data_IF_323478523145
#
_entry.id   IF_323478523145
#
_cell.length_a   1.000
_cell.length_b   1.000
_cell.length_c   1.000
_cell.angle_alpha   90.00
_cell.angle_beta   90.00
_cell.angle_gamma   90.00
#
_symmetry.space_group_name_H-M   'P 1'
#
loop_
_entity.id
_entity.type
_entity.pdbx_description
1 polymer ?
#
# COMPACT_ATOMS: atom_id res chain seq x y z
N UNK A 1 1.79 -45.35 -31.73
CA UNK A 1 1.48 -44.06 -32.05
C UNK A 1 1.03 -43.70 -31.07
N UNK A 2 2.53 -43.01 -30.73
CA UNK A 2 2.47 -42.23 -29.60
C UNK A 2 2.98 -40.80 -30.07
N UNK A 3 2.46 -39.96 -29.88
CA UNK A 3 2.65 -38.49 -30.24
C UNK A 3 3.29 -37.80 -28.91
N UNK A 4 4.91 -38.26 -28.19
CA UNK A 4 5.00 -37.12 -26.94
C UNK A 4 5.84 -36.26 -27.37
N UNK A 5 5.10 -34.62 -27.51
CA UNK A 5 5.32 -33.30 -27.78
C UNK A 5 6.45 -33.17 -26.01
N UNK A 6 7.64 -31.99 -26.37
CA UNK A 6 8.26 -32.48 -25.03
C UNK A 6 8.01 -30.80 -24.55
N UNK A 7 7.48 -30.97 -23.68
CA UNK A 7 7.57 -29.36 -23.19
C UNK A 7 8.44 -28.80 -22.29
N UNK A 8 8.73 -27.96 -22.95
CA UNK A 8 9.82 -26.51 -23.02
C UNK A 8 9.27 -26.13 -21.58
N UNK A 9 9.93 -27.11 -20.71
CA UNK A 9 10.10 -26.07 -19.01
C UNK A 9 11.02 -24.63 -19.59
N UNK A 10 10.21 -23.57 -19.35
CA UNK A 10 10.57 -22.29 -19.89
C UNK A 10 10.32 -21.93 -17.67
N UNK A 11 11.83 -21.91 -17.33
CA UNK A 11 12.02 -21.79 -15.77
C UNK A 11 12.08 -20.03 -16.61
N UNK A 12 10.95 -19.31 -15.89
CA UNK A 12 11.30 -17.92 -15.90
C UNK A 12 11.52 -17.53 -14.55
N UNK A 13 12.83 -18.03 -13.82
CA UNK A 13 13.56 -17.05 -12.52
C UNK A 13 13.91 -15.84 -13.56
N UNK A 14 13.01 -14.84 -13.59
CA UNK A 14 13.59 -13.74 -13.61
C UNK A 14 14.44 -12.54 -12.91
N UNK A 15 16.02 -13.20 -12.97
CA UNK A 15 17.13 -12.19 -11.96
C UNK A 15 16.39 -10.97 -12.49
N UNK A 16 16.05 -10.70 -11.33
CA UNK A 16 15.63 -9.05 -11.16
C UNK A 16 17.26 -8.48 -10.99
N UNK A 17 17.42 -7.68 -12.28
CA UNK A 17 18.60 -6.80 -12.74
C UNK A 17 18.82 -5.80 -11.85
N UNK A 18 19.77 -5.27 -11.34
CA UNK A 18 20.27 -4.13 -10.96
C UNK A 18 19.99 -2.76 -11.62
N UNK A 19 19.30 -1.88 -10.96
CA UNK A 19 19.37 -0.39 -11.86
C UNK A 19 20.54 -0.23 -13.22
N UNK A 20 21.58 -0.36 -12.29
CA UNK A 20 23.45 -0.14 -12.74
C UNK A 20 23.13 -1.26 -13.89
N UNK A 21 22.88 -2.39 -13.78
CA UNK A 21 23.04 -3.54 -15.16
C UNK A 21 21.92 -2.85 -16.25
N UNK A 22 20.51 -2.50 -15.62
CA UNK A 22 19.63 -1.95 -17.18
C UNK A 22 20.63 -0.95 -17.54
N UNK A 23 20.74 -0.14 -16.85
CA UNK A 23 21.20 1.25 -17.42
C UNK A 23 22.72 1.11 -18.38
N UNK A 24 23.57 0.24 -17.95
CA UNK A 24 25.09 -0.06 -18.64
C UNK A 24 24.31 -0.80 -19.66
N UNK A 25 23.46 -1.87 -19.90
CA UNK A 25 22.74 -2.13 -21.14
C UNK A 25 21.85 -1.51 -21.83
N UNK A 26 21.38 -0.36 -21.87
CA UNK A 26 20.65 0.83 -22.57
C UNK A 26 21.38 2.15 -22.82
N UNK A 27 23.17 1.74 -22.81
CA UNK A 27 24.10 2.60 -22.69
C UNK A 27 24.06 3.86 -22.01
N UNK A 28 23.34 4.10 -21.36
CA UNK A 28 22.99 4.83 -19.72
C UNK A 28 24.26 5.29 -18.82
N UNK A 29 24.96 4.23 -18.64
CA UNK A 29 25.99 4.71 -17.77
C UNK A 29 27.29 4.97 -17.81
N UNK A 30 27.65 5.14 -19.32
CA UNK A 30 28.51 5.58 -19.77
C UNK A 30 28.95 7.31 -19.25
N UNK A 31 29.69 8.00 -18.71
CA UNK A 31 30.12 9.07 -18.13
C UNK A 31 31.25 9.90 -18.42
N UNK A 32 31.60 10.86 -18.80
CA UNK A 32 32.35 12.17 -18.48
C UNK A 32 33.18 11.55 -17.42
N UNK A 33 34.29 11.77 -17.17
CA UNK A 33 35.65 12.32 -16.19
C UNK A 33 35.34 13.32 -15.57
N UNK A 34 35.05 12.85 -14.08
CA UNK A 34 34.81 13.95 -12.96
C UNK A 34 35.66 15.17 -12.63
N UNK A 35 36.74 14.50 -13.24
CA UNK A 35 37.92 15.56 -13.47
C UNK A 35 38.24 16.66 -14.55
N UNK A 36 37.09 16.14 -16.03
CA UNK A 36 36.71 17.43 -16.20
C UNK A 36 36.76 18.86 -15.63
N UNK A 37 37.50 20.00 -16.40
CA UNK A 37 37.14 21.26 -15.77
C UNK A 37 35.76 21.47 -15.37
N UNK A 38 35.04 21.41 -16.23
CA UNK A 38 33.58 21.70 -15.80
C UNK A 38 32.85 20.75 -14.92
N UNK A 39 33.01 19.61 -14.97
CA UNK A 39 32.72 19.17 -13.96
C UNK A 39 33.18 19.39 -12.35
N UNK A 40 34.75 19.99 -12.36
CA UNK A 40 35.01 20.63 -11.20
C UNK A 40 35.11 21.59 -10.72
N UNK A 41 34.50 22.51 -11.72
CA UNK A 41 33.69 23.53 -11.31
C UNK A 41 32.50 23.83 -10.91
N UNK A 42 31.84 22.53 -11.41
CA UNK A 42 29.71 22.44 -10.96
C UNK A 42 30.43 21.93 -9.61
N UNK A 43 31.62 20.98 -9.46
CA UNK A 43 31.55 20.61 -7.90
C UNK A 43 32.19 21.47 -6.99
N UNK A 44 32.98 22.64 -6.87
CA UNK A 44 33.03 23.93 -6.08
C UNK A 44 31.70 24.43 -5.89
N UNK A 45 30.75 24.51 -6.81
CA UNK A 45 29.68 25.24 -6.60
C UNK A 45 28.63 24.46 -5.48
N UNK A 46 28.10 22.91 -6.10
CA UNK A 46 28.21 22.54 -5.14
C UNK A 46 28.75 22.26 -3.99
N UNK A 47 29.80 22.14 -3.46
CA UNK A 47 29.82 22.05 -2.26
C UNK A 47 29.91 23.79 -1.56
N UNK A 48 30.00 25.22 -2.25
CA UNK A 48 29.59 26.23 -1.68
C UNK A 48 27.66 26.37 -1.81
N UNK A 49 27.31 25.60 -2.17
CA UNK A 49 25.62 26.01 -2.53
C UNK A 49 24.77 25.07 -1.43
N UNK A 50 25.77 23.65 -1.44
CA UNK A 50 24.67 22.81 -0.96
C UNK A 50 25.60 21.64 0.02
N UNK A 51 25.02 21.13 1.00
CA UNK A 51 25.28 20.35 2.09
C UNK A 51 26.30 19.03 1.36
N UNK A 52 27.39 19.19 2.15
CA UNK A 52 28.92 18.21 1.69
C UNK A 52 28.13 16.56 1.55
N UNK A 53 27.27 16.02 1.85
CA UNK A 53 26.11 14.61 1.42
C UNK A 53 26.00 14.85 0.18
N UNK A 54 26.59 13.59 -0.64
CA UNK A 54 25.57 13.14 -1.61
C UNK A 54 26.63 14.03 -2.82
N UNK A 55 27.37 14.55 -2.73
CA UNK A 55 27.58 15.78 -4.19
C UNK A 55 28.21 14.45 -5.02
N UNK A 56 29.32 13.72 -4.86
CA UNK A 56 29.45 12.61 -6.25
C UNK A 56 28.32 11.90 -6.68
N UNK A 57 27.30 11.52 -6.18
CA UNK A 57 26.12 11.26 -7.08
C UNK A 57 25.46 11.78 -7.81
N UNK A 58 25.41 13.43 -7.63
CA UNK A 58 24.96 14.46 -8.35
C UNK A 58 25.86 14.63 -9.74
N UNK A 59 27.62 14.78 -9.23
CA UNK A 59 28.50 14.81 -10.30
C UNK A 59 28.33 13.51 -11.41
N UNK A 60 28.46 12.15 -10.97
CA UNK A 60 27.78 11.50 -11.97
C UNK A 60 26.90 11.00 -12.34
N UNK A 61 25.63 11.68 -12.39
CA UNK A 61 24.30 12.25 -12.97
C UNK A 61 24.66 13.04 -14.18
N UNK A 62 25.04 14.17 -13.58
CA UNK A 62 25.59 15.26 -14.47
C UNK A 62 26.39 14.81 -15.40
N UNK A 63 27.32 14.41 -15.02
CA UNK A 63 28.62 13.86 -15.89
C UNK A 63 27.96 12.76 -17.26
N UNK A 64 26.64 11.60 -16.44
CA UNK A 64 26.55 10.58 -17.44
C UNK A 64 25.23 11.17 -18.78
N UNK A 65 24.77 12.78 -18.01
CA UNK A 65 24.06 13.33 -19.06
C UNK A 65 24.39 14.15 -20.06
N UNK A 66 25.95 14.51 -19.50
CA UNK A 66 26.95 15.47 -20.36
C UNK A 66 27.28 14.47 -21.67
N UNK A 67 27.60 13.54 -21.04
CA UNK A 67 27.89 12.40 -21.89
C UNK A 67 27.14 12.03 -23.14
N UNK A 68 25.63 11.12 -22.48
CA UNK A 68 24.71 10.89 -24.00
C UNK A 68 24.62 12.31 -24.73
N UNK A 69 24.62 13.25 -24.01
CA UNK A 69 24.07 14.45 -25.43
C UNK A 69 25.58 14.58 -26.19
N UNK A 70 26.59 14.82 -25.60
CA UNK A 70 28.14 14.65 -26.22
C UNK A 70 29.33 13.88 -25.94
N UNK A 71 29.42 12.83 -26.37
CA UNK A 71 30.25 11.58 -25.60
C UNK A 71 31.52 11.66 -25.80
N UNK A 72 31.83 12.73 -26.63
CA UNK A 72 33.58 13.62 -27.35
C UNK A 72 33.54 14.19 -25.60
N UNK A 73 33.47 15.27 -25.00
CA UNK A 73 33.65 16.45 -24.30
C UNK A 73 32.44 16.54 -23.87
N UNK A 74 32.69 16.80 -22.13
CA UNK A 74 31.99 17.77 -21.05
C UNK A 74 31.89 19.34 -21.15
N UNK A 75 30.94 19.78 -22.41
CA UNK A 75 30.72 21.22 -22.26
C UNK A 75 29.27 21.54 -22.07
N UNK A 76 29.22 22.58 -21.57
CA UNK A 76 28.18 23.79 -20.94
C UNK A 76 27.38 23.71 -22.70
N UNK A 77 27.85 24.52 -23.81
CA UNK A 77 26.71 23.93 -25.06
C UNK A 77 26.17 23.09 -24.87
N UNK A 78 26.13 21.93 -24.10
CA UNK A 78 25.14 20.35 -24.40
C UNK A 78 23.87 21.08 -23.96
N UNK A 79 23.54 22.52 -23.35
CA UNK A 79 22.32 23.06 -23.03
C UNK A 79 21.33 23.01 -24.20
N UNK A 80 22.25 23.69 -25.55
CA UNK A 80 21.49 23.82 -26.52
C UNK A 80 20.61 22.89 -27.16
N UNK A 81 21.66 21.45 -26.97
CA UNK A 81 20.62 20.54 -27.46
C UNK A 81 19.73 19.46 -26.54
N UNK A 82 18.63 20.79 -26.88
CA UNK A 82 16.99 20.48 -25.72
C UNK A 82 16.82 18.85 -26.10
N UNK A 83 16.98 18.87 -27.11
CA UNK A 83 16.11 17.58 -27.91
C UNK A 83 16.71 16.05 -27.42
N UNK A 84 17.95 16.18 -27.61
CA UNK A 84 19.06 14.70 -27.20
C UNK A 84 19.06 15.09 -26.04
N UNK A 85 18.40 16.05 -24.90
CA UNK A 85 18.70 16.31 -23.17
C UNK A 85 17.28 15.61 -23.26
N UNK A 86 16.34 15.52 -23.59
CA UNK A 86 14.87 15.39 -23.52
C UNK A 86 14.83 13.95 -23.73
N UNK A 87 15.79 13.41 -24.77
CA UNK A 87 15.80 11.77 -25.22
C UNK A 87 16.55 11.29 -24.11
N UNK A 88 17.54 11.66 -23.59
CA UNK A 88 18.28 11.04 -22.01
C UNK A 88 17.54 10.65 -21.05
N UNK A 89 16.39 11.85 -20.87
CA UNK A 89 15.34 11.62 -19.78
C UNK A 89 14.36 10.57 -20.28
N UNK A 90 14.06 10.69 -21.31
CA UNK A 90 12.96 9.33 -21.71
C UNK A 90 13.50 8.22 -21.95
N UNK A 91 14.81 8.12 -22.24
CA UNK A 91 14.88 6.92 -22.33
C UNK A 91 15.46 6.32 -20.74
N UNK A 92 16.01 7.17 -19.66
CA UNK A 92 15.97 6.89 -18.27
C UNK A 92 14.52 6.25 -18.23
N UNK A 93 13.61 7.31 -18.24
CA UNK A 93 11.93 6.89 -17.85
C UNK A 93 11.58 5.58 -18.16
N UNK A 94 11.50 5.44 -19.67
CA UNK A 94 11.52 3.88 -20.86
C UNK A 94 12.43 2.64 -19.92
N UNK A 95 13.50 2.93 -19.55
CA UNK A 95 14.50 1.59 -19.04
C UNK A 95 13.79 1.22 -17.44
N UNK A 96 14.14 0.40 -17.46
CA UNK A 96 13.37 -0.64 -16.06
C UNK A 96 14.40 0.28 -14.58
N UNK A 97 15.00 1.24 -14.83
CA UNK A 97 15.39 2.15 -14.00
C UNK A 97 14.24 2.79 -12.90
N UNK A 98 14.30 2.97 -11.63
CA UNK A 98 13.14 3.33 -10.79
C UNK A 98 12.57 4.83 -11.07
N UNK A 99 11.53 5.02 -10.96
CA UNK A 99 11.22 6.36 -10.86
C UNK A 99 11.87 7.24 -10.08
N UNK A 100 12.54 6.64 -8.86
CA UNK A 100 13.72 7.66 -8.07
C UNK A 100 14.88 8.06 -9.13
N UNK A 101 15.05 6.78 -9.59
CA UNK A 101 16.53 7.43 -10.59
C UNK A 101 16.13 7.91 -11.46
N UNK A 102 14.91 8.52 -12.29
CA UNK A 102 15.30 9.35 -13.33
C UNK A 102 14.85 10.78 -12.89
N UNK A 103 14.26 11.08 -11.36
CA UNK A 103 14.00 12.41 -10.48
C UNK A 103 15.57 12.62 -10.03
N UNK A 104 16.58 12.07 -9.60
CA UNK A 104 17.86 12.03 -9.54
C UNK A 104 18.63 12.88 -10.24
N UNK A 105 18.60 12.28 -11.42
CA UNK A 105 18.72 12.89 -12.84
C UNK A 105 18.63 13.99 -13.05
N UNK A 106 16.84 14.51 -13.61
CA UNK A 106 16.65 15.35 -13.53
C UNK A 106 17.27 16.53 -12.32
N UNK A 107 16.62 16.08 -11.62
CA UNK A 107 17.67 17.11 -9.88
C UNK A 107 19.11 17.81 -10.01
N UNK A 108 19.98 16.88 -10.36
CA UNK A 108 21.26 16.56 -10.84
C UNK A 108 21.66 17.99 -12.01
N UNK A 109 20.77 17.75 -13.15
CA UNK A 109 20.74 18.20 -14.02
C UNK A 109 20.27 19.84 -13.77
N UNK A 110 19.02 20.04 -13.37
CA UNK A 110 18.44 21.73 -12.45
C UNK A 110 19.60 22.13 -11.66
N UNK A 111 20.35 21.10 -11.08
CA UNK A 111 21.29 22.39 -9.76
C UNK A 111 22.50 22.38 -11.34
N UNK A 112 23.30 21.87 -11.77
CA UNK A 112 23.60 21.98 -13.31
C UNK A 112 23.49 23.03 -13.94
N UNK A 113 22.40 23.17 -14.43
CA UNK A 113 21.54 24.19 -15.14
C UNK A 113 21.85 25.54 -14.11
N UNK A 114 21.24 25.72 -12.57
CA UNK A 114 21.82 26.67 -11.91
C UNK A 114 23.02 27.06 -11.52
N UNK A 115 23.93 26.22 -11.90
CA UNK A 115 25.12 26.64 -11.79
C UNK A 115 25.94 27.44 -12.92
N UNK A 116 25.63 27.40 -14.41
CA UNK A 116 25.85 27.53 -15.55
C UNK A 116 25.16 29.02 -15.55
N UNK A 117 23.83 29.07 -15.33
CA UNK A 117 22.79 30.31 -15.32
C UNK A 117 23.55 31.23 -14.40
N UNK A 118 24.61 31.08 -12.74
CA UNK A 118 24.84 32.20 -12.22
C UNK A 118 26.39 32.21 -12.63
N UNK A 119 27.21 31.61 -13.15
CA UNK A 119 28.14 32.37 -13.92
C UNK A 119 28.37 33.16 -14.99
N UNK A 120 28.15 34.33 -15.04
CA UNK A 120 28.55 35.51 -15.60
C UNK A 120 29.53 35.25 -16.85
N UNK A 121 30.64 34.46 -16.63
CA UNK A 121 31.55 34.39 -17.65
C UNK A 121 31.19 33.66 -18.38
N UNK A 122 30.54 32.21 -18.09
CA UNK A 122 29.97 31.44 -19.40
C UNK A 122 28.82 32.22 -19.94
N UNK A 123 28.38 32.94 -19.29
CA UNK A 123 27.30 33.27 -20.35
C UNK A 123 27.45 34.64 -20.50
N UNK A 124 28.74 35.27 -20.80
CA UNK A 124 29.54 35.93 -21.70
C UNK A 124 30.33 35.47 -22.42
N UNK A 125 30.76 34.30 -21.90
CA UNK A 125 31.39 33.59 -23.45
C UNK A 125 30.07 33.21 -24.24
N UNK A 126 28.77 32.63 -24.42
CA UNK A 126 27.57 32.32 -24.96
C UNK A 126 26.70 33.08 -24.84
N UNK A 127 25.92 34.43 -25.60
CA UNK A 127 25.35 35.19 -25.21
C UNK A 127 23.83 34.56 -25.85
N UNK A 128 23.77 33.35 -26.22
CA UNK A 128 22.64 32.87 -26.71
C UNK A 128 21.75 31.61 -25.36
N UNK A 129 23.30 31.34 -24.56
CA UNK A 129 22.70 30.78 -23.67
C UNK A 129 21.51 30.73 -22.47
N UNK A 130 21.59 32.27 -22.42
CA UNK A 130 20.28 32.76 -21.77
C UNK A 130 18.92 31.78 -21.82
N UNK A 131 18.87 32.33 -23.50
CA UNK A 131 17.83 32.12 -24.16
C UNK A 131 17.18 30.27 -24.42
N UNK A 132 18.45 29.67 -24.21
CA UNK A 132 18.46 28.19 -24.28
C UNK A 132 18.53 27.58 -22.69
N UNK A 133 19.09 28.32 -21.67
CA UNK A 133 18.69 27.74 -20.35
C UNK A 133 16.80 28.32 -19.96
N UNK A 134 16.48 29.06 -20.76
CA UNK A 134 14.80 28.98 -20.33
C UNK A 134 14.10 28.03 -20.99
N UNK A 135 14.51 28.13 -22.21
CA UNK A 135 13.89 26.89 -23.00
C UNK A 135 13.98 25.52 -22.56
N UNK A 136 14.96 24.93 -22.29
CA UNK A 136 15.54 23.48 -21.36
C UNK A 136 15.02 23.62 -19.90
N UNK A 137 14.64 24.29 -19.53
CA UNK A 137 14.07 24.15 -18.13
C UNK A 137 12.54 24.02 -18.58
N UNK A 138 12.22 24.97 -19.32
CA UNK A 138 10.84 24.54 -19.58
C UNK A 138 10.52 23.31 -19.99
N UNK A 139 10.99 22.66 -21.49
CA UNK A 139 11.50 21.29 -21.48
C UNK A 139 11.01 20.88 -20.36
N UNK A 140 12.20 20.48 -19.38
CA UNK A 140 12.68 19.89 -18.24
C UNK A 140 11.70 19.82 -17.60
N UNK A 141 10.79 21.09 -17.72
CA UNK A 141 9.39 20.92 -16.39
C UNK A 141 8.65 20.14 -16.99
N UNK A 142 8.33 19.71 -18.38
CA UNK A 142 7.77 19.11 -18.97
C UNK A 142 7.31 17.59 -19.00
N UNK A 143 8.84 16.93 -19.34
CA UNK A 143 9.47 15.63 -18.78
C UNK A 143 9.58 15.47 -16.96
N UNK A 144 9.89 16.40 -16.48
CA UNK A 144 9.62 16.35 -14.85
C UNK A 144 7.79 15.82 -14.59
N UNK A 145 6.79 16.53 -15.39
CA UNK A 145 5.68 16.23 -15.19
C UNK A 145 4.98 15.20 -15.67
N UNK A 146 5.81 14.46 -16.50
CA UNK A 146 5.53 13.32 -17.37
C UNK A 146 6.21 11.95 -15.56
N UNK A 147 7.21 12.47 -15.41
CA UNK A 147 7.74 11.87 -14.03
C UNK A 147 6.87 11.88 -12.91
N UNK A 148 6.70 12.84 -12.90
CA UNK A 148 5.48 12.81 -11.57
C UNK A 148 4.40 12.54 -11.98
N UNK A 149 3.29 12.49 -12.74
CA UNK A 149 2.12 12.32 -13.65
C UNK A 149 2.47 10.75 -13.59
N UNK A 150 2.10 9.70 -11.87
CA UNK A 150 1.06 8.76 -12.57
C UNK A 150 0.41 9.60 -13.60
N UNK A 151 -0.35 8.68 -15.14
CA UNK A 151 -1.73 9.51 -15.56
C UNK A 151 -2.27 9.81 -14.19
N UNK A 152 -2.94 10.84 -14.41
CA UNK A 152 -4.09 11.68 -12.94
C UNK A 152 -5.00 10.75 -14.31
N UNK A 153 -5.20 9.43 -13.78
CA UNK A 153 -6.97 9.13 -13.76
C UNK A 153 -7.17 10.14 -12.77
N UNK A 154 -8.65 11.02 -13.44
CA UNK A 154 -9.06 12.29 -12.68
C UNK A 154 -9.03 11.54 -11.55
N UNK A 155 -9.13 11.86 -10.25
CA UNK A 155 -8.77 11.28 -8.75
C UNK A 155 -10.57 11.15 -8.62
N UNK A 156 -11.13 9.79 -8.95
CA UNK A 156 -12.23 9.83 -8.83
C UNK A 156 -12.83 9.41 -7.29
N UNK A 157 -13.29 10.42 -6.88
CA UNK A 157 -14.21 10.46 -5.70
C UNK A 157 -15.66 9.89 -6.12
N UNK A 158 -15.24 8.52 -4.71
CA UNK A 158 -16.41 7.64 -4.38
C UNK A 158 -17.59 8.57 -4.25
N UNK A 159 -18.90 8.24 -4.67
CA UNK A 159 -20.07 8.77 -4.77
C UNK A 159 -21.51 7.91 -4.51
N UNK A 160 -21.20 6.74 -4.27
CA UNK A 160 -22.15 5.12 -3.53
C UNK A 160 -21.18 4.71 -2.61
N UNK A 161 -21.77 3.69 -2.06
CA UNK A 161 -21.46 2.61 -0.89
C UNK A 161 -20.08 1.86 -1.58
N UNK A 162 -20.45 1.36 -2.80
CA UNK A 162 -19.34 0.22 -3.85
C UNK A 162 -18.61 0.78 -4.27
N UNK A 163 -18.54 2.15 -4.51
CA UNK A 163 -17.36 3.14 -5.29
C UNK A 163 -16.46 3.46 -3.89
N UNK A 164 -16.82 3.30 -2.64
CA UNK A 164 -16.26 4.07 -1.49
C UNK A 164 -15.51 2.27 -1.09
N UNK A 165 -16.02 1.12 -1.36
CA UNK A 165 -14.96 -0.20 -0.75
C UNK A 165 -14.65 -0.61 -1.94
N UNK A 166 -14.32 -0.22 -3.38
CA UNK A 166 -13.82 -0.56 -4.65
C UNK A 166 -12.78 -0.98 -4.31
N UNK A 167 -11.56 -0.20 -3.70
CA UNK A 167 -10.26 -0.95 -3.08
C UNK A 167 -10.59 -1.90 -2.55
N UNK A 168 -11.33 -2.28 -1.99
CA UNK A 168 -11.38 -4.03 -1.11
C UNK A 168 -11.61 -5.10 -1.86
N UNK A 169 -12.55 -5.03 -3.00
CA UNK A 169 -12.91 -5.75 -4.10
C UNK A 169 -11.71 -5.74 -5.38
N UNK A 170 -10.89 -4.72 -5.64
CA UNK A 170 -9.66 -4.56 -6.62
C UNK A 170 -8.54 -5.32 -5.37
N UNK A 171 -8.53 -5.31 -4.28
CA UNK A 171 -7.06 -5.81 -3.44
C UNK A 171 -7.56 -7.29 -3.00
N UNK A 172 -8.79 -7.41 -3.32
CA UNK A 172 -8.93 -8.75 -2.45
C UNK A 172 -7.92 -10.04 -2.94
N UNK A 173 -8.00 -10.29 -3.69
CA UNK A 173 -7.79 -11.43 -4.36
C UNK A 173 -6.16 -11.66 -4.40
N UNK A 174 -5.46 -10.33 -4.25
CA UNK A 174 -4.13 -9.91 -3.72
C UNK A 174 -3.89 -10.33 -2.41
N UNK A 175 -4.62 -9.83 -1.48
CA UNK A 175 -4.64 -9.67 0.01
C UNK A 175 -4.84 -11.11 -0.02
N UNK A 176 -5.85 -12.10 -0.07
CA UNK A 176 -5.86 -13.29 0.05
C UNK A 176 -4.76 -14.18 -0.21
N UNK A 177 -3.69 -13.88 -1.60
CA UNK A 177 -2.37 -14.92 -1.47
C UNK A 177 -1.58 -14.17 -0.37
N UNK A 178 -1.63 -13.05 -0.07
CA UNK A 178 -0.69 -12.74 1.28
C UNK A 178 -0.68 -13.52 2.51
N UNK A 179 -1.95 -13.69 3.17
CA UNK A 179 -2.78 -14.01 3.82
C UNK A 179 -2.28 -15.41 3.89
N UNK A 180 -2.89 -16.39 2.71
CA UNK A 180 -2.03 -18.04 2.48
C UNK A 180 -0.59 -17.92 2.93
N UNK A 181 -0.24 -17.38 2.09
CA UNK A 181 1.78 -16.94 2.43
C UNK A 181 2.16 -17.09 3.74
N UNK A 182 1.25 -16.06 4.60
CA UNK A 182 1.06 -16.03 5.93
C UNK A 182 1.36 -17.30 6.57
N UNK A 183 0.54 -17.27 6.21
CA UNK A 183 -0.17 -18.87 7.03
C UNK A 183 0.23 -20.19 6.61
N UNK A 184 1.00 -20.39 5.73
CA UNK A 184 2.07 -21.49 5.30
C UNK A 184 3.15 -20.63 6.01
N UNK A 185 3.53 -19.75 6.46
CA UNK A 185 4.72 -19.44 7.04
C UNK A 185 6.07 -19.39 5.87
N UNK A 186 5.54 -18.96 4.81
CA UNK A 186 6.48 -17.80 3.77
C UNK A 186 6.92 -16.68 3.89
N UNK A 187 8.64 -16.54 4.22
CA UNK A 187 8.26 -15.29 4.19
C UNK A 187 7.79 -14.02 3.33
N UNK A 188 7.29 -13.11 3.82
CA UNK A 188 6.80 -11.64 3.24
C UNK A 188 7.58 -10.77 2.87
N UNK A 189 7.54 -10.06 1.80
CA UNK A 189 8.18 -9.02 1.46
C UNK A 189 7.65 -7.71 2.54
N UNK A 190 8.61 -6.66 2.93
CA UNK A 190 8.31 -5.48 3.67
C UNK A 190 6.95 -5.53 2.80
N UNK A 191 6.59 -4.95 1.27
CA UNK A 191 6.06 -4.51 0.60
C UNK A 191 4.49 -5.17 0.96
N UNK A 192 4.77 -6.41 1.42
CA UNK A 192 3.26 -7.17 1.10
C UNK A 192 2.79 -7.07 2.46
N UNK A 193 3.97 -6.82 3.90
CA UNK A 193 3.47 -7.13 4.91
C UNK A 193 2.72 -5.05 5.20
N UNK A 194 3.20 -4.37 4.37
CA UNK A 194 2.53 -3.42 4.75
C UNK A 194 1.07 -3.13 3.85
N UNK A 195 1.12 -3.86 3.15
CA UNK A 195 -0.10 -3.86 1.63
C UNK A 195 -1.48 -4.47 2.49
N UNK A 196 -1.01 -5.64 3.67
CA UNK A 196 -2.05 -6.03 4.57
C UNK A 196 -2.21 -5.03 5.54
N UNK A 197 -1.39 -4.79 6.15
CA UNK A 197 -1.82 -3.54 7.15
C UNK A 197 -2.72 -2.63 6.71
N UNK A 198 -2.31 -2.10 5.63
CA UNK A 198 -3.51 -1.16 4.75
C UNK A 198 -4.85 -1.71 4.38
N UNK A 199 -4.64 -3.14 3.99
CA UNK A 199 -5.99 -3.54 3.50
C UNK A 199 -7.21 -3.74 5.41
N UNK A 200 -6.26 -3.73 6.02
CA UNK A 200 -7.06 -4.12 7.31
C UNK A 200 -7.52 -2.69 7.36
N UNK A 201 -6.78 -1.59 7.69
CA UNK A 201 -7.15 -0.64 7.93
C UNK A 201 -8.10 0.18 7.03
N UNK A 202 -8.23 -0.10 5.60
CA UNK A 202 -9.43 0.18 4.88
C UNK A 202 -10.42 -0.45 5.12
N UNK A 203 -10.73 -1.94 5.47
CA UNK A 203 -11.06 -2.65 5.85
C UNK A 203 -12.69 -2.14 7.04
N UNK A 204 -11.45 -1.64 7.88
CA UNK A 204 -12.28 -1.06 9.17
C UNK A 204 -12.97 0.21 8.83
N UNK A 205 -11.98 1.34 7.90
CA UNK A 205 -12.41 2.63 7.29
C UNK A 205 -13.76 2.61 6.67
N UNK A 206 -13.38 1.93 5.83
CA UNK A 206 -14.47 1.72 4.57
C UNK A 206 -15.63 1.05 4.42
N UNK A 207 -15.45 -0.02 5.08
CA UNK A 207 -16.40 -1.25 4.97
C UNK A 207 -17.38 -1.41 6.45
N UNK A 208 -16.05 -1.04 7.49
CA UNK A 208 -17.11 -1.14 9.00
C UNK A 208 -17.39 0.51 9.79
N UNK A 209 -17.07 1.17 8.54
CA UNK A 209 -16.72 2.74 9.04
C UNK A 209 -16.64 2.95 10.51
N UNK A 210 -15.96 2.64 10.66
CA UNK A 210 -14.54 2.79 11.84
C UNK A 210 -14.28 4.37 11.96
N UNK A 211 -13.80 5.05 13.26
CA UNK A 211 -13.36 6.33 13.58
C UNK A 211 -11.82 6.09 12.97
N UNK A 212 -10.63 6.82 12.81
CA UNK A 212 -9.44 7.23 12.62
C UNK A 212 -9.10 6.24 14.08
N UNK A 213 -9.73 7.04 14.98
CA UNK A 213 -9.16 7.37 16.34
C UNK A 213 -9.39 5.26 17.27
N UNK A 214 -10.41 4.71 16.45
CA UNK A 214 -10.52 3.57 16.82
C UNK A 214 -9.32 2.78 16.32
N UNK A 215 -9.20 2.82 15.18
CA UNK A 215 -8.18 1.91 14.67
C UNK A 215 -6.68 2.36 15.09
N UNK A 216 -6.44 3.54 15.01
CA UNK A 216 -5.30 3.86 15.99
C UNK A 216 -5.18 4.05 17.50
N UNK A 217 -6.25 3.70 17.99
CA UNK A 217 -5.90 3.00 19.78
C UNK A 217 -6.55 1.93 19.94
N UNK A 218 -6.80 1.05 19.19
CA UNK A 218 -7.19 -0.16 19.14
C UNK A 218 -5.62 -1.27 20.01
N UNK A 219 -6.39 -1.75 21.03
CA UNK A 219 -5.02 -2.31 21.99
C UNK A 219 -4.54 -3.68 21.80
N UNK A 220 -3.77 -4.68 22.09
CA UNK A 220 -3.36 -6.07 21.85
C UNK A 220 -4.49 -7.12 23.19
N UNK A 221 -4.54 -5.82 24.11
CA UNK A 221 -5.23 -6.38 25.40
C UNK A 221 -7.03 -6.81 25.21
N UNK A 222 -7.38 -5.20 23.98
CA UNK A 222 -9.07 -5.61 23.55
C UNK A 222 -9.06 -6.45 22.31
N UNK A 223 -8.09 -6.57 21.65
CA UNK A 223 -8.20 -7.94 20.75
C UNK A 223 -8.04 -9.24 21.39
N UNK A 224 -7.38 -9.35 22.29
CA UNK A 224 -7.18 -10.90 23.43
C UNK A 224 -8.26 -10.95 24.25
N UNK A 225 -9.07 -9.85 24.78
CA UNK A 225 -10.28 -10.00 25.44
C UNK A 225 -11.63 -10.04 24.58
N UNK A 226 -11.73 -9.84 23.45
CA UNK A 226 -12.91 -9.89 21.51
C UNK A 226 -13.71 -11.40 22.68
N UNK A 227 -14.67 -11.30 22.44
CA UNK A 227 -15.63 -12.01 22.32
C UNK A 227 -16.84 -12.51 21.11
N UNK A 228 -17.30 -13.58 20.72
CA UNK A 228 -17.67 -13.93 20.15
C UNK A 228 -19.37 -14.31 20.24
N UNK A 229 -20.53 -13.47 19.21
CA UNK A 229 -21.84 -13.34 19.28
C UNK A 229 -21.68 -14.23 18.33
N UNK A 230 -22.93 -15.30 18.56
CA UNK A 230 -23.88 -16.30 17.66
C UNK A 230 -25.04 -15.91 17.34
N UNK A 231 -25.38 -15.38 16.27
CA UNK A 231 -26.48 -15.10 15.66
C UNK A 231 -27.23 -16.48 15.34
N UNK A 232 -28.64 -16.47 16.75
CA UNK A 232 -29.35 -18.17 16.48
C UNK A 232 -29.75 -17.96 15.43
N UNK A 233 -30.50 -16.68 14.40
CA UNK A 233 -31.46 -17.31 13.68
C UNK A 233 -30.46 -17.90 12.06
N UNK A 234 -29.15 -16.94 12.12
CA UNK A 234 -28.71 -17.21 10.60
C UNK A 234 -27.30 -18.31 10.60
N UNK A 235 -26.86 -18.62 11.84
CA UNK A 235 -25.65 -19.30 12.42
C UNK A 235 -24.50 -18.22 12.31
N UNK A 236 -24.53 -17.39 12.13
CA UNK A 236 -23.27 -16.33 11.86
C UNK A 236 -22.59 -16.26 12.89
N UNK A 237 -21.09 -16.18 13.12
CA UNK A 237 -20.69 -16.24 14.18
C UNK A 237 -19.68 -14.96 13.90
N UNK A 238 -19.45 -13.73 14.69
CA UNK A 238 -18.78 -12.87 15.03
C UNK A 238 -18.02 -12.45 16.02
N UNK A 239 -17.00 -11.73 15.20
CA UNK A 239 -16.21 -11.22 16.77
C UNK A 239 -16.44 -9.85 16.92
N UNK A 240 -16.70 -9.28 18.05
CA UNK A 240 -16.73 -8.33 18.89
C UNK A 240 -15.63 -7.88 19.81
N UNK A 241 -15.19 -7.22 19.30
CA UNK A 241 -14.09 -5.90 20.22
C UNK A 241 -14.47 -4.53 21.00
N UNK A 242 -14.37 -4.46 22.06
CA UNK A 242 -14.26 -2.91 22.77
C UNK A 242 -13.55 -2.74 22.50
N UNK A 243 -13.69 -1.34 21.70
CA UNK A 243 -11.92 -0.47 21.84
C UNK A 243 -12.68 0.94 22.67
N UNK A 244 -11.91 0.91 23.40
CA UNK A 244 -11.80 2.74 24.81
C UNK A 244 -10.81 3.32 23.74
N UNK A 245 -11.57 4.20 23.11
CA UNK A 245 -10.82 5.52 22.87
C UNK A 245 -10.87 6.27 23.40
N UNK A 246 -11.63 7.91 23.22
CA UNK A 246 -11.94 8.97 23.56
C UNK A 246 -13.74 8.46 24.18
N UNK A 247 -14.40 7.72 23.41
CA UNK A 247 -15.29 7.08 23.93
C UNK A 247 -15.16 5.30 23.88
N UNK A 248 -16.12 4.58 24.21
CA UNK A 248 -16.12 3.45 24.08
C UNK A 248 -16.95 3.31 22.82
N UNK A 249 -16.13 2.28 21.58
CA UNK A 249 -16.34 1.82 20.21
C UNK A 249 -16.46 -0.04 20.70
N UNK A 250 -17.57 0.37 19.37
CA UNK A 250 -17.67 -1.86 19.27
C UNK A 250 -17.25 -2.02 17.59
N UNK A 251 -16.11 -2.23 17.50
CA UNK A 251 -15.96 -3.17 16.26
C UNK A 251 -16.60 -4.40 16.12
N UNK A 252 -16.86 -4.85 15.20
CA UNK A 252 -17.57 -6.22 15.14
C UNK A 252 -17.05 -6.88 13.29
N UNK A 253 -16.64 -8.05 13.57
CA UNK A 253 -15.78 -8.97 12.00
C UNK A 253 -16.26 -10.11 12.23
N UNK A 254 -16.81 -10.06 10.66
CA UNK A 254 -17.29 -11.64 10.69
C UNK A 254 -15.61 -12.35 10.78
N UNK A 255 -16.38 -14.18 10.32
CA UNK A 255 -15.67 -14.89 11.04
C UNK A 255 -14.06 -15.18 10.25
N UNK A 256 -14.48 -14.78 9.01
CA UNK A 256 -12.98 -14.59 7.80
C UNK A 256 -12.58 -13.75 8.11
N UNK A 257 -13.17 -12.08 8.55
CA UNK A 257 -12.37 -11.32 9.29
C UNK A 257 -11.32 -11.24 10.48
N UNK A 258 -12.43 -12.12 10.91
CA UNK A 258 -11.53 -12.27 12.77
C UNK A 258 -9.99 -12.92 12.21
N UNK A 259 -10.55 -13.85 11.15
CA UNK A 259 -9.20 -14.78 10.53
C UNK A 259 -8.07 -13.77 10.14
N UNK A 260 -8.35 -13.10 9.28
CA UNK A 260 -7.80 -12.35 8.83
C UNK A 260 -6.61 -11.29 10.00
N UNK A 261 -7.40 -10.62 10.61
CA UNK A 261 -6.69 -10.03 11.77
C UNK A 261 -5.73 -10.57 12.40
N UNK A 262 -6.39 -12.09 13.08
CA UNK A 262 -5.50 -13.19 13.63
C UNK A 262 -4.38 -13.41 12.80
N UNK A 263 -4.17 -13.27 11.71
CA UNK A 263 -2.97 -14.05 11.00
C UNK A 263 -1.68 -12.24 10.85
N UNK A 264 -2.64 -11.42 10.90
CA UNK A 264 -1.80 -10.16 10.99
C UNK A 264 -0.92 -9.80 12.25
N UNK A 265 -1.88 -10.08 13.32
CA UNK A 265 -1.73 -10.41 14.58
C UNK A 265 -0.63 -11.28 15.18
N UNK A 266 -0.28 -12.46 14.39
CA UNK A 266 0.36 -13.54 14.52
C UNK A 266 1.67 -13.42 14.10
N UNK A 267 1.27 -13.31 12.74
CA UNK A 267 2.75 -13.73 11.70
C UNK A 267 2.92 -12.41 11.39
N UNK A 268 2.26 -10.48 11.16
CA UNK A 268 2.78 -9.94 10.80
C UNK A 268 3.41 -8.74 11.47
N UNK A 269 2.65 -8.47 12.50
CA UNK A 269 2.82 -7.70 13.93
C UNK A 269 4.01 -7.93 14.51
N UNK A 270 4.15 -9.26 14.55
CA UNK A 270 5.61 -9.50 15.22
C UNK A 270 7.28 -8.98 14.88
N UNK A 271 6.39 -9.14 13.52
CA UNK A 271 7.89 -8.64 12.54
C UNK A 271 8.18 -7.56 12.55
N UNK A 272 7.18 -6.85 12.10
CA UNK A 272 6.89 -5.17 13.28
C UNK A 272 7.31 -4.65 14.08
N UNK A 273 6.76 -5.23 14.86
CA UNK A 273 7.50 -4.85 16.71
C UNK A 273 8.76 -5.05 16.79
N UNK A 274 9.43 -6.43 16.02
CA UNK A 274 10.82 -6.71 16.66
C UNK A 274 11.82 -5.32 15.83
N UNK A 275 11.23 -4.55 15.04
CA UNK A 275 11.87 -3.05 14.61
C UNK A 275 11.87 -1.95 15.61
N UNK A 276 11.33 -2.02 16.17
CA UNK A 276 11.18 -0.88 17.55
C UNK A 276 12.04 -0.93 18.30
N UNK A 277 12.73 -0.35 18.87
CA UNK A 277 13.65 -0.26 19.91
C UNK A 277 13.27 0.61 21.17
N UNK A 278 11.76 1.07 21.07
CA UNK A 278 11.05 1.91 22.04
C UNK A 278 9.53 0.98 22.71
N UNK A 279 9.65 0.37 22.06
CA UNK A 279 8.26 -0.85 23.04
C UNK A 279 7.28 -0.69 22.74
N UNK A 280 6.51 0.47 22.22
CA UNK A 280 4.71 0.38 21.39
C UNK A 280 4.39 -0.75 21.51
N UNK A 281 4.41 -1.66 22.17
CA UNK A 281 3.99 -2.82 21.94
C UNK A 281 2.30 -3.47 22.68
N UNK A 282 1.99 -2.36 23.14
CA UNK A 282 0.13 -2.29 23.51
C UNK A 282 -0.43 -2.19 22.47
N UNK A 283 -0.28 -1.69 21.06
CA UNK A 283 -1.49 -1.28 20.03
C UNK A 283 -1.14 -2.24 19.28
N UNK A 284 -2.23 -2.63 18.90
CA UNK A 284 -2.93 -3.57 17.92
C UNK A 284 -2.29 -3.65 16.35
N UNK A 285 -2.58 -2.23 16.14
CA UNK A 285 -1.63 -1.36 14.73
C UNK A 285 -0.84 -1.06 14.72
N UNK A 286 0.52 -1.59 14.41
CA UNK A 286 1.82 -1.12 14.61
C UNK A 286 2.44 -0.74 12.51
N UNK A 287 3.05 0.24 12.42
CA UNK A 287 3.69 0.54 11.43
C UNK A 287 4.99 -0.65 11.08
N UNK A 288 5.42 -0.61 9.64
CA UNK A 288 6.29 -1.35 9.18
C UNK A 288 7.83 -0.69 9.88
N UNK A 289 7.90 0.16 10.69
CA UNK A 289 8.77 0.79 11.68
C UNK A 289 8.73 0.07 13.18
N UNK A 290 7.35 -0.45 13.13
CA UNK A 290 7.07 -0.99 14.89
C UNK A 290 6.88 0.08 16.01
N UNK A 291 6.13 1.01 15.35
CA UNK A 291 5.47 2.53 16.13
C UNK A 291 4.45 2.17 16.19
N UNK A 292 3.45 3.26 16.61
CA UNK A 292 1.91 3.18 16.80
C UNK A 292 1.76 3.84 15.38
N UNK A 293 0.58 3.38 14.81
CA UNK A 293 0.08 4.19 13.41
C UNK A 293 0.09 5.34 13.81
N UNK A 294 0.10 6.06 12.74
CA UNK A 294 -0.32 7.93 12.92
C UNK A 294 -1.74 8.23 12.43
N UNK A 295 -1.49 8.50 11.01
CA UNK A 295 -2.81 8.49 10.25
C UNK A 295 -3.33 7.50 8.86
N UNK A 296 -4.18 6.33 9.56
CA UNK A 296 -4.90 5.50 8.85
C UNK A 296 -5.32 6.09 7.86
N UNK A 297 -6.08 6.98 7.77
CA UNK A 297 -6.53 8.04 7.11
C UNK A 297 -5.97 7.94 5.34
N UNK A 298 -4.33 8.67 6.09
CA UNK A 298 -3.29 8.89 4.88
C UNK A 298 -3.15 7.38 4.17
N UNK A 299 -3.11 6.10 4.86
CA UNK A 299 -2.81 5.10 4.54
C UNK A 299 -3.39 4.28 3.71
N UNK A 300 -5.11 4.95 3.87
CA UNK A 300 -6.16 3.99 3.10
C UNK A 300 -6.36 5.12 2.00
N UNK A 301 -5.90 6.13 2.18
CA UNK A 301 -5.73 7.00 0.50
C UNK A 301 -4.68 6.40 -0.34
N UNK A 302 -3.82 6.20 0.16
CA UNK A 302 -2.21 5.44 -0.46
C UNK A 302 -2.75 3.99 -1.08
N UNK A 303 -3.69 3.25 -0.64
CA UNK A 303 -4.11 2.03 -0.76
C UNK A 303 -5.12 2.43 -1.93
N UNK A 304 -6.10 2.98 -1.58
CA UNK A 304 -6.55 3.47 -3.04
C UNK A 304 -6.29 3.93 -4.13
N UNK A 305 -5.12 4.49 -4.00
CA UNK A 305 -4.48 4.64 -4.90
C UNK A 305 -3.34 4.21 -5.72
N UNK A 306 -3.07 2.93 -4.58
CA UNK A 306 -2.46 1.75 -5.17
C UNK A 306 -3.28 1.10 -6.05
N UNK A 307 -4.25 0.59 -5.60
CA UNK A 307 -5.13 -0.15 -7.36
C UNK A 307 -5.82 0.61 -7.85
N UNK A 308 -5.43 1.98 -8.05
CA UNK A 308 -6.78 3.27 -8.79
C UNK A 308 -7.76 3.01 -8.66
N UNK A 309 -8.39 2.99 -7.47
CA UNK A 309 -9.94 2.70 -7.12
C UNK A 309 -10.26 4.28 -6.66
N UNK A 310 -11.63 4.16 -6.23
CA UNK A 310 -12.16 5.27 -5.46
C UNK A 310 -11.33 5.79 -4.67
N UNK A 311 -11.27 7.60 -4.48
CA UNK A 311 -10.87 8.21 -3.37
C UNK A 311 -12.09 8.67 -2.39
N UNK A 312 -12.18 8.20 -1.09
CA UNK A 312 -13.06 8.34 0.06
C UNK A 312 -12.61 8.28 1.45
N UNK A 313 -12.25 9.79 2.20
CA UNK A 313 -11.75 8.85 3.55
C UNK A 313 -13.27 8.82 4.12
N UNK A 314 -12.84 8.12 5.54
CA UNK A 314 -13.62 7.36 6.46
C UNK A 314 -14.92 8.30 6.92
N UNK A 315 -14.94 10.10 6.51
CA UNK A 315 -16.00 10.67 6.89
C UNK A 315 -16.60 10.80 5.76
N UNK A 316 -16.52 10.80 4.38
CA UNK A 316 -16.93 10.68 3.31
C UNK A 316 -17.82 9.38 2.90
N UNK A 317 -17.35 8.82 3.17
CA UNK A 317 -17.25 7.33 3.35
C UNK A 317 -18.82 7.06 4.31
N UNK A 318 -19.01 7.19 5.75
CA UNK A 318 -19.93 7.60 5.77
C UNK A 318 -21.18 8.56 5.63
N UNK A 319 -21.17 9.46 5.34
CA UNK A 319 -22.07 10.38 4.74
C UNK A 319 -22.31 9.98 3.49
N UNK A 320 -21.98 9.35 2.76
CA UNK A 320 -22.48 8.08 1.53
C UNK A 320 -23.32 7.37 2.32
N UNK A 321 -22.75 6.45 2.65
CA UNK A 321 -23.80 5.43 3.39
C UNK A 321 -24.49 6.28 4.42
N UNK A 322 -24.98 7.03 4.78
CA UNK A 322 -25.87 7.02 5.43
C UNK A 322 -27.13 8.17 4.33
N UNK A 323 -26.76 8.76 3.49
CA UNK A 323 -27.21 9.42 2.37
C UNK A 323 -27.77 8.30 1.82
N UNK A 324 -27.59 7.32 1.53
CA UNK A 324 -27.62 6.17 0.47
C UNK A 324 -28.85 4.94 1.41
N UNK A 325 -28.52 4.68 2.62
CA UNK A 325 -29.31 4.81 3.78
C UNK A 325 -31.24 5.21 3.46
N UNK A 326 -30.98 6.74 3.66
CA UNK A 326 -32.05 7.63 3.84
C UNK A 326 -32.62 7.31 2.64
N UNK A 327 -32.46 7.25 1.67
CA UNK A 327 -33.04 7.35 0.03
C UNK A 327 -33.62 6.42 -0.08
N UNK A 328 -33.16 5.46 0.48
CA UNK A 328 -33.51 3.65 0.18
C UNK A 328 -34.81 3.66 1.35
N UNK A 329 -34.97 4.02 1.98
CA UNK A 329 -36.06 4.27 3.11
C UNK A 329 -37.16 5.26 2.68
N UNK A 330 -36.74 6.03 2.38
CA UNK A 330 -37.72 6.98 1.38
C UNK A 330 -38.28 6.43 0.00
N UNK A 331 -37.29 5.60 -0.42
CA UNK A 331 -37.96 4.97 -1.62
C UNK A 331 -38.98 3.85 -1.19
N UNK A 332 -38.68 3.16 -0.21
CA UNK A 332 -39.57 2.15 0.42
C UNK A 332 -40.98 2.62 1.01
N UNK A 333 -40.79 4.04 1.63
CA UNK A 333 -42.17 4.54 2.00
C UNK A 333 -43.37 5.22 0.81
N UNK A 334 -42.49 5.90 -0.28
CA UNK A 334 -42.94 5.99 -1.52
C UNK A 334 -43.99 4.79 -2.08
N UNK A 335 -43.59 3.56 -1.75
CA UNK A 335 -44.47 2.21 -2.24
C UNK A 335 -45.71 2.02 -1.42
N UNK A 336 -45.76 2.24 -0.19
CA UNK A 336 -46.68 1.94 0.95
C UNK A 336 -48.34 2.94 0.31
N UNK A 337 -47.71 3.95 0.39
CA UNK A 337 -48.60 5.33 -0.01
C UNK A 337 -50.07 4.98 -1.33
N UNK A 338 -49.69 3.56 -1.54
CA UNK A 338 -51.25 3.15 -2.35
C UNK A 338 -51.80 1.98 -2.08
N UNK A 339 -51.75 2.01 -0.74
CA UNK A 339 -52.21 0.47 -0.28
C UNK A 339 -52.68 0.54 1.26
N UNK A 340 -53.87 0.97 1.10
CA UNK A 340 -54.38 0.46 2.62
C UNK A 340 -54.67 1.25 3.49
N UNK A 341 -55.59 1.96 3.93
CA UNK A 341 -56.00 2.63 5.49
C UNK A 341 -56.61 1.72 6.62
N UNK A 342 -56.07 1.98 7.95
CA UNK A 342 -56.28 1.29 9.24
C UNK A 342 -55.11 0.63 9.92
N UNK A 343 -54.92 1.13 11.19
CA UNK A 343 -54.61 0.43 12.18
C UNK A 343 -53.40 0.34 12.96
N UNK A 344 -53.20 1.38 14.22
CA UNK A 344 -52.67 0.98 15.03
C UNK A 344 -50.93 1.01 15.41
N UNK A 345 -50.68 1.08 16.77
CA UNK A 345 -49.57 1.91 17.14
C UNK A 345 -48.59 1.01 17.55
N UNK A 346 -47.03 1.62 17.70
CA UNK A 346 -46.10 0.89 18.90
C UNK A 346 -44.78 -0.23 17.71
N UNK A 347 -44.04 0.75 17.31
CA UNK A 347 -42.57 -0.46 17.03
C UNK A 347 -41.53 0.50 17.00
N UNK A 348 -40.89 0.78 18.36
CA UNK A 348 -38.89 1.89 17.68
C UNK A 348 -38.35 0.78 17.24
N UNK A 349 -37.83 1.46 15.33
CA UNK A 349 -37.21 0.44 14.82
C UNK A 349 -35.92 0.72 14.96
N UNK A 350 -35.53 -0.79 15.76
CA UNK A 350 -33.79 -1.60 15.76
C UNK A 350 -33.72 -1.14 14.38
N UNK A 351 -32.54 -1.08 14.35
CA UNK A 351 -31.78 -0.59 12.76
C UNK A 351 -31.42 -2.13 12.60
N UNK A 352 -31.64 -2.54 11.09
CA UNK A 352 -31.43 -3.89 10.88
C UNK A 352 -30.02 -3.47 9.99
N UNK A 353 -29.05 -4.05 10.26
CA UNK A 353 -27.89 -4.37 9.33
C UNK A 353 -28.28 -4.74 7.56
N UNK A 354 -28.17 -3.78 6.97
CA UNK A 354 -27.99 -4.45 5.24
C UNK A 354 -26.71 -4.69 4.63
N UNK A 355 -26.26 -5.74 5.30
CA UNK A 355 -24.94 -6.43 4.41
C UNK A 355 -25.28 -6.55 2.97
N UNK A 356 -24.77 -6.20 2.06
CA UNK A 356 -25.23 -6.99 0.39
C UNK A 356 -24.36 -8.19 -0.19
N UNK A 357 -25.00 -8.45 -0.25
CA UNK A 357 -25.07 -10.13 -0.30
C UNK A 357 -23.96 -10.05 -1.47
N UNK A 358 -22.77 -10.12 -1.57
CA UNK A 358 -21.73 -11.12 -2.80
C UNK A 358 -22.30 -12.40 -3.39
N UNK A 359 -22.45 -11.92 -4.63
CA UNK A 359 -23.34 -13.04 -5.76
C UNK A 359 -22.16 -13.93 -6.02
N UNK A 360 -22.28 -14.98 -5.94
CA UNK A 360 -21.70 -16.45 -6.72
C UNK A 360 -22.16 -16.70 -7.91
N UNK A 361 -21.48 -17.10 -8.39
CA UNK A 361 -21.95 -17.69 -9.61
C UNK A 361 -22.34 -18.79 -9.70
N UNK A 362 -22.99 -19.26 -10.80
CA UNK A 362 -24.28 -20.28 -10.52
C UNK A 362 -23.23 -21.29 -11.40
N UNK A 363 -23.25 -22.47 -10.63
CA UNK A 363 -22.65 -24.04 -11.36
C UNK A 363 -24.19 -24.55 -11.42
N UNK A 364 -24.38 -25.13 -12.46
CA UNK A 364 -25.65 -26.15 -12.84
C UNK A 364 -25.50 -26.90 -12.28
N UNK A 365 -27.10 -27.75 -11.03
CA UNK A 365 -27.02 -29.28 -11.15
C UNK A 365 -27.27 -30.20 -12.00
N UNK A 366 -26.93 -31.16 -12.30
CA UNK A 366 -27.77 -32.20 -13.02
C UNK A 366 -27.50 -33.25 -11.89
N UNK A 367 -28.91 -33.59 -11.22
CA UNK A 367 -29.57 -35.07 -11.40
C UNK A 367 -28.46 -36.18 -10.19
N UNK A 368 -29.13 -35.99 -9.19
CA UNK A 368 -29.09 -37.10 -8.41
C UNK A 368 -29.42 -38.82 -8.69
N UNK A 369 -28.89 -40.02 -8.23
CA UNK A 369 -29.44 -40.04 -6.61
C UNK A 369 -28.99 -41.04 -6.26
N UNK A 370 -29.02 -41.47 -5.10
CA UNK A 370 -29.53 -42.25 -4.23
C UNK A 370 -28.22 -42.75 -2.95
N UNK A 371 -28.74 -43.16 -2.05
CA UNK A 371 -27.86 -44.45 -0.99
C UNK A 371 -27.50 -43.92 0.13
N UNK A 372 -27.71 -44.26 1.19
CA UNK A 372 -27.38 -45.00 2.52
C UNK A 372 -27.25 -43.97 4.06
N UNK A 373 -28.32 -44.35 4.35
CA UNK A 373 -27.68 -44.39 5.70
C UNK A 373 -26.76 -45.21 6.49
N UNK A 374 -26.43 -44.34 7.44
CA UNK A 374 -25.70 -45.66 8.57
C UNK A 374 -25.31 -44.74 9.68
N UNK A 375 -26.04 -44.45 10.96
CA UNK A 375 -25.80 -43.95 12.58
C UNK A 375 -24.44 -44.99 12.54
N UNK A 376 -23.39 -44.29 13.11
CA UNK A 376 -22.78 -44.96 14.53
C UNK A 376 -22.86 -44.04 15.83
N UNK A 377 -23.12 -44.29 16.80
CA UNK A 377 -23.04 -43.83 18.18
C UNK A 377 -21.56 -43.87 18.90
N UNK A 378 -21.01 -43.46 19.24
CA UNK A 378 -20.37 -43.82 20.76
C UNK A 378 -18.86 -43.68 20.95
N UNK A 379 -18.12 -42.55 21.60
CA UNK A 379 -18.19 -43.12 22.99
C UNK A 379 -17.22 -41.64 23.64
N UNK A 380 -18.33 -41.43 25.11
CA UNK A 380 -17.19 -40.65 25.80
C UNK A 380 -16.27 -41.37 25.95
N UNK A 381 -15.09 -40.86 27.03
CA UNK A 381 -13.88 -41.18 28.02
C UNK A 381 -14.11 -40.29 28.99
N UNK A 382 -14.29 -39.92 30.12
CA UNK A 382 -14.24 -38.80 31.33
C UNK A 382 -12.59 -39.35 31.58
N UNK A 383 -11.58 -38.10 32.17
CA UNK A 383 -11.21 -38.72 33.26
C UNK A 383 -9.82 -39.36 33.52
N UNK A 384 -8.68 -38.67 33.76
CA UNK A 384 -7.97 -38.74 35.45
C UNK A 384 -6.75 -38.32 35.09
N UNK A 385 -6.80 -37.09 36.06
CA UNK A 385 -5.47 -37.14 37.15
C UNK A 385 -5.63 -37.55 38.29
N UNK A 386 -4.73 -38.32 38.83
CA UNK A 386 -4.28 -37.50 40.15
C UNK A 386 -2.62 -37.24 40.44
N UNK A 387 -2.52 -36.64 41.00
CA UNK A 387 -1.77 -36.55 42.52
C UNK A 387 -0.59 -36.21 42.49
N UNK A 388 0.13 -34.94 42.87
CA UNK A 388 0.81 -34.74 44.15
C UNK A 388 2.41 -35.78 44.51
N UNK A 389 3.40 -34.54 44.00
CA UNK A 389 4.47 -34.73 44.55
C UNK A 389 5.66 -33.62 45.24
N UNK A 390 5.50 -33.52 46.84
CA UNK A 390 6.45 -32.86 47.72
C UNK A 390 7.94 -32.84 47.61
N UNK A 391 8.87 -32.50 47.94
CA UNK A 391 9.96 -31.74 48.77
C UNK A 391 10.67 -30.54 48.29
N UNK A 392 11.07 -29.59 48.75
CA UNK A 392 11.98 -29.38 50.17
C UNK A 392 13.22 -29.03 49.53
N UNK A 393 13.83 -28.12 50.22
CA UNK A 393 15.53 -27.61 50.46
C UNK A 393 15.84 -26.54 49.60
N UNK A 394 15.59 -25.37 50.43
CA UNK A 394 17.43 -25.02 51.16
C UNK A 394 17.56 -24.01 50.31
N UNK A 395 17.88 -22.64 50.27
CA UNK A 395 18.54 -21.94 51.09
C UNK A 395 20.06 -21.45 50.26
N UNK A 396 20.65 -20.29 50.69
CA UNK A 396 22.21 -19.68 49.88
C UNK A 396 21.81 -18.35 49.03
N UNK A 397 21.70 -16.98 49.09
CA UNK A 397 22.45 -16.36 50.23
C UNK A 397 23.99 -16.09 49.57
N UNK A 398 24.79 -15.26 49.29
CA UNK A 398 25.54 -14.55 48.27
C UNK A 398 26.16 -15.22 47.01
N UNK A 399 26.50 -14.40 46.09
CA UNK A 399 27.47 -13.18 46.20
C UNK A 399 26.77 -12.06 45.27
#
# INVERSE_FOLDING_TARGET
>A
MDIEEPLLMLSTSAIKMSSKKIMEEAGLHKKHSTDSPLLQAFRGYLEKKYAKSGIKHELDNVSRWLHFVNPNEALVSCIHNIERSMQFFQEIQASAASKATARNYIGGVKKFISYVASDLQLLEEDPSLRGSIQSFLKSLTEVQKSTYNKEKSVERKATNPMECQEVLNKAHQYFVEIIDRANVKIDLEEKDMTSMLFYLEALLTLQHLQRPSVIQNMTVKQWLERTRYQNQSSGSIAAVIKVKAARQYIVVLQEAEEMWFDTFFRRVRPLFVKRSLKGENGYFFVSSKGHKIQNPTTDVRRFQEKFDACLASGQETQEIFIKFICDSVMESEGSYLHGVQDGDQDGVPLLHHVVPAGRRPSTSRSSRPGIGRRRRNGRRRQNRAPASGRQRGDAGVCV
#
